data_IF_060859920349
#
_entry.id   IF_060859920349
#
_cell.length_a   1.000
_cell.length_b   1.000
_cell.length_c   1.000
_cell.angle_alpha   90.00
_cell.angle_beta   90.00
_cell.angle_gamma   90.00
#
_symmetry.space_group_name_H-M   'P 1'
#
loop_
_entity.id
_entity.type
_entity.pdbx_description
1 polymer ?
#
# COMPACT_ATOMS: atom_id res chain seq x y z
N UNK A 1 -1.71 1.03 8.71
CA UNK A 1 -2.80 1.32 7.82
C UNK A 1 -2.31 -0.21 6.46
N UNK A 2 -3.50 -0.40 5.91
CA UNK A 2 -3.69 -2.14 5.09
C UNK A 2 -2.25 -2.12 4.23
N UNK A 3 -1.63 -1.35 3.66
CA UNK A 3 -0.49 -1.71 2.62
C UNK A 3 0.85 -2.34 2.91
N UNK A 4 0.75 -2.77 4.25
CA UNK A 4 1.87 -3.56 4.32
C UNK A 4 0.92 -5.57 4.79
N UNK A 5 1.68 -6.25 4.27
CA UNK A 5 1.24 -7.66 4.50
C UNK A 5 2.49 -8.57 3.96
N UNK A 6 3.23 -8.94 4.80
CA UNK A 6 4.60 -10.13 4.81
C UNK A 6 3.59 -11.37 4.50
N UNK A 7 2.70 -11.71 4.77
CA UNK A 7 1.79 -13.15 4.32
C UNK A 7 0.82 -12.97 3.17
N UNK A 8 1.21 -12.55 2.27
CA UNK A 8 0.30 -11.86 1.48
C UNK A 8 0.80 -12.74 -0.34
N UNK A 9 -0.02 -13.85 -0.75
CA UNK A 9 0.34 -14.28 -1.62
C UNK A 9 -0.21 -13.60 -2.82
N UNK A 10 0.47 -13.47 -3.75
CA UNK A 10 0.38 -12.57 -5.26
C UNK A 10 -0.49 -14.03 -6.11
N UNK A 11 -1.72 -12.76 -6.75
CA UNK A 11 -2.39 -13.85 -7.60
C UNK A 11 -1.93 -13.73 -8.84
N UNK A 12 -2.19 -14.70 -9.63
CA UNK A 12 -1.92 -14.76 -11.29
C UNK A 12 -2.39 -13.73 -11.93
N UNK A 13 -3.08 -13.32 -11.29
CA UNK A 13 -3.93 -11.81 -12.42
C UNK A 13 -3.45 -10.31 -11.68
N UNK A 14 -2.57 -10.67 -10.28
CA UNK A 14 -2.20 -9.37 -10.02
C UNK A 14 -0.86 -8.61 -10.65
N UNK A 15 -1.27 -7.67 -10.61
CA UNK A 15 -0.14 -6.18 -11.36
C UNK A 15 0.92 -6.46 -10.43
N UNK A 16 1.89 -6.74 -10.72
CA UNK A 16 3.38 -6.83 -9.66
C UNK A 16 3.96 -5.44 -9.74
N UNK A 17 4.84 -4.61 -9.44
CA UNK A 17 5.76 -3.43 -9.04
C UNK A 17 6.64 -3.64 -8.38
N UNK A 18 7.98 -3.66 -8.97
CA UNK A 18 9.22 -3.85 -8.33
C UNK A 18 10.07 -2.36 -8.40
N UNK A 19 10.11 -1.77 -7.24
CA UNK A 19 10.49 -0.52 -6.71
C UNK A 19 12.00 -0.49 -6.25
N UNK A 20 12.93 0.25 -6.65
CA UNK A 20 14.36 0.75 -6.50
C UNK A 20 14.10 2.24 -5.11
N UNK A 21 12.97 1.51 -3.85
CA UNK A 21 13.59 2.92 -2.43
C UNK A 21 14.18 3.16 -2.00
N UNK A 22 14.79 4.25 -1.71
CA UNK A 22 16.08 4.79 -1.11
C UNK A 22 14.99 5.93 0.21
N UNK A 23 14.61 5.47 1.20
CA UNK A 23 14.28 5.86 2.19
C UNK A 23 14.67 7.14 2.51
N UNK A 24 14.11 8.02 3.23
CA UNK A 24 14.68 9.38 3.73
C UNK A 24 15.21 9.01 5.00
N UNK A 25 16.01 9.41 5.67
CA UNK A 25 17.07 9.50 7.01
C UNK A 25 16.14 9.27 8.08
N UNK A 26 16.00 8.02 9.26
CA UNK A 26 14.85 8.22 9.91
C UNK A 26 13.35 7.43 9.56
N UNK A 27 13.29 7.29 7.96
CA UNK A 27 12.23 6.37 7.36
C UNK A 27 12.37 5.04 7.28
N UNK A 28 11.14 4.55 7.81
CA UNK A 28 11.32 2.89 7.82
C UNK A 28 11.51 2.15 6.54
N UNK A 29 11.93 1.41 6.19
CA UNK A 29 11.73 0.96 5.08
C UNK A 29 10.39 0.23 4.20
N UNK A 30 10.10 -0.24 5.46
CA UNK A 30 8.70 -1.24 5.49
C UNK A 30 7.80 0.20 4.96
N UNK A 31 7.44 1.00 6.05
CA UNK A 31 6.92 1.98 5.89
C UNK A 31 6.60 2.63 4.78
N UNK A 32 7.84 2.90 4.22
CA UNK A 32 8.21 3.45 2.80
C UNK A 32 7.79 3.21 1.68
N UNK A 33 7.54 1.31 1.51
CA UNK A 33 7.17 0.39 0.54
C UNK A 33 5.23 0.59 1.02
N UNK A 34 5.25 0.68 2.06
CA UNK A 34 3.59 0.93 1.96
C UNK A 34 2.89 2.32 1.97
N UNK A 35 3.49 3.25 1.55
CA UNK A 35 3.69 5.09 1.26
C UNK A 35 3.01 4.70 -0.39
N UNK A 36 4.53 3.66 -0.69
CA UNK A 36 4.35 3.85 -1.99
C UNK A 36 3.46 2.98 -2.43
N UNK A 37 2.99 1.62 -1.73
CA UNK A 37 1.74 0.99 -2.32
C UNK A 37 0.41 1.68 -1.79
N UNK A 38 0.15 2.75 -0.76
CA UNK A 38 -0.92 3.02 -0.65
C UNK A 38 -0.91 4.05 -1.79
N UNK A 39 -0.14 5.05 -2.03
CA UNK A 39 -0.65 6.32 -2.70
C UNK A 39 -0.64 6.13 -4.29
N UNK A 40 -0.45 4.61 -4.41
CA UNK A 40 -0.46 4.11 -6.18
C UNK A 40 -1.44 3.36 -6.19
N UNK A 41 -2.23 3.02 -5.18
CA UNK A 41 -3.71 2.49 -5.47
C UNK A 41 -4.52 3.61 -4.58
N UNK A 42 -5.10 3.29 -3.39
CA UNK A 42 -5.80 3.92 -2.88
C UNK A 42 -5.68 5.25 -1.37
N UNK A 43 -4.77 5.19 -0.89
CA UNK A 43 -4.49 5.67 0.02
C UNK A 43 -4.49 7.43 0.00
N UNK A 44 -4.62 8.37 0.77
CA UNK A 44 -3.88 9.92 1.05
C UNK A 44 -3.43 9.59 2.60
N UNK A 45 -2.85 10.91 2.14
CA UNK A 45 -2.21 11.08 4.05
C UNK A 45 -2.89 11.29 5.22
N UNK A 46 -4.11 10.57 5.07
CA UNK A 46 -5.08 10.85 6.10
C UNK A 46 -6.16 10.03 6.11
N UNK A 47 -6.89 9.14 6.62
CA UNK A 47 -8.25 8.65 7.25
C UNK A 47 -8.77 9.28 6.08
N UNK A 48 -9.69 8.80 5.28
CA UNK A 48 -11.17 9.27 5.19
C UNK A 48 -12.48 8.50 5.01
N UNK A 49 -13.43 8.56 5.75
CA UNK A 49 -15.03 7.60 6.02
C UNK A 49 -15.09 7.02 4.59
N UNK A 50 -14.95 7.49 3.75
CA UNK A 50 -15.92 7.42 2.43
C UNK A 50 -14.65 5.95 2.08
N UNK A 51 -13.72 5.60 2.58
CA UNK A 51 -13.15 4.50 2.77
C UNK A 51 -14.29 2.89 3.07
N UNK A 52 -14.91 3.32 3.48
CA UNK A 52 -16.71 2.29 4.02
C UNK A 52 -17.65 2.49 3.22
N UNK A 53 -17.68 3.22 2.16
CA UNK A 53 -18.86 3.00 0.91
C UNK A 53 -18.24 2.09 -0.10
N UNK A 54 -16.74 1.47 -0.14
CA UNK A 54 -16.12 0.46 -0.80
C UNK A 54 -15.95 -0.86 -0.19
N UNK A 55 -15.57 -1.74 -1.12
CA UNK A 55 -14.86 -3.20 -0.87
C UNK A 55 -13.02 -2.68 -0.74
N UNK A 56 -12.66 -1.67 0.11
CA UNK A 56 -11.49 -1.41 0.09
C UNK A 56 -10.61 -2.25 0.37
N UNK A 57 -10.76 -3.42 0.91
CA UNK A 57 -9.97 -4.11 1.04
C UNK A 57 -9.53 -5.44 -0.46
N UNK A 58 -10.59 -4.87 -1.25
CA UNK A 58 -10.23 -5.57 -2.51
C UNK A 58 -9.55 -4.58 -3.16
N UNK A 59 -9.17 -3.20 -2.87
CA UNK A 59 -8.73 -2.55 -3.86
C UNK A 59 -7.55 -1.55 -3.28
N UNK A 60 -7.12 -1.94 -2.11
CA UNK A 60 -5.62 -1.83 -1.30
C UNK A 60 -4.43 -2.72 -1.90
N UNK A 61 -3.85 -1.96 -2.52
CA UNK A 61 -2.36 -2.84 -2.73
C UNK A 61 -1.46 -3.33 -1.77
#
# INVERSE_FOLDING_TARGET
MGYWNADYQPKDTDVLGLFRITPQEGVDPIEAAAAVAGESSTATWTVVWTDRLTACDSYRA
#
